data_IF_035685366653
#
_entry.id   IF_035685366653
#
_cell.length_a   1.000
_cell.length_b   1.000
_cell.length_c   1.000
_cell.angle_alpha   90.00
_cell.angle_beta   90.00
_cell.angle_gamma   90.00
#
_symmetry.space_group_name_H-M   'P 1'
#
loop_
_entity.id
_entity.type
_entity.pdbx_description
1 polymer ?
#
# COMPACT_ATOMS: atom_id res chain seq x y z
N UNK A 1 13.26 -10.11 -14.78
CA UNK A 1 12.20 -10.17 -14.97
C UNK A 1 11.49 -8.94 -15.99
N UNK A 2 12.28 -7.60 -15.36
CA UNK A 2 11.52 -6.04 -15.94
C UNK A 2 11.14 -5.41 -17.22
N UNK A 3 12.02 -6.08 -18.54
CA UNK A 3 12.11 -5.92 -19.46
C UNK A 3 10.61 -6.09 -20.06
N UNK A 4 10.47 -7.36 -20.17
CA UNK A 4 9.74 -8.03 -21.15
C UNK A 4 8.25 -7.51 -20.21
N UNK A 5 7.85 -7.73 -19.18
CA UNK A 5 6.25 -6.73 -18.38
C UNK A 5 6.44 -5.80 -19.02
N UNK A 6 7.84 -4.64 -19.01
CA UNK A 6 7.52 -2.95 -19.07
C UNK A 6 7.23 -2.90 -20.99
N UNK A 7 7.24 -3.82 -21.35
CA UNK A 7 7.07 -3.99 -23.14
C UNK A 7 5.48 -3.99 -23.17
N UNK A 8 5.13 -5.41 -22.41
CA UNK A 8 4.05 -6.12 -22.26
C UNK A 8 2.62 -4.29 -21.87
N UNK A 9 3.06 -3.90 -21.22
CA UNK A 9 2.44 -2.58 -20.52
C UNK A 9 2.00 -1.98 -21.72
N UNK A 10 2.92 -1.46 -22.45
CA UNK A 10 3.33 -0.28 -23.18
C UNK A 10 2.36 -0.94 -24.64
N UNK A 11 2.70 -2.29 -25.04
CA UNK A 11 1.60 -2.42 -25.86
C UNK A 11 0.43 -2.67 -25.83
N UNK A 12 -0.31 -2.56 -24.21
CA UNK A 12 -1.46 -3.07 -24.05
C UNK A 12 -1.81 -1.31 -23.49
N UNK A 13 -1.39 -0.54 -23.23
CA UNK A 13 -1.63 0.90 -23.72
C UNK A 13 -1.86 1.36 -24.85
N UNK A 14 -0.87 0.84 -25.93
CA UNK A 14 -1.30 1.50 -27.64
C UNK A 14 -2.46 0.86 -27.91
N UNK A 15 -2.63 -0.33 -27.26
CA UNK A 15 -3.86 -1.00 -28.00
C UNK A 15 -5.40 -0.22 -27.79
N UNK A 16 -5.39 -0.13 -26.05
CA UNK A 16 -6.11 0.67 -25.81
C UNK A 16 -6.50 2.25 -25.82
N UNK A 17 -5.39 2.95 -26.36
CA UNK A 17 -4.94 4.24 -27.36
C UNK A 17 -5.95 3.97 -28.72
N UNK A 18 -6.22 2.94 -29.58
CA UNK A 18 -6.38 2.98 -30.66
C UNK A 18 -8.01 2.43 -30.44
N UNK A 19 -8.09 1.75 -29.21
CA UNK A 19 -9.63 1.24 -28.83
C UNK A 19 -10.09 2.49 -29.11
N UNK A 20 -9.80 3.60 -27.97
CA UNK A 20 -10.40 4.89 -27.35
C UNK A 20 -10.48 5.62 -28.83
N UNK A 21 -9.49 5.69 -29.87
CA UNK A 21 -10.07 6.50 -30.86
C UNK A 21 -10.82 5.55 -31.60
N UNK A 22 -11.13 4.63 -31.85
CA UNK A 22 -11.66 3.53 -32.98
C UNK A 22 -13.65 4.11 -31.93
N UNK A 23 -13.87 3.80 -30.72
CA UNK A 23 -14.67 4.52 -29.98
C UNK A 23 -15.46 5.91 -30.56
N UNK A 24 -14.51 6.73 -30.80
CA UNK A 24 -14.49 7.81 -30.50
C UNK A 24 -14.78 8.46 -32.00
N UNK A 25 -14.09 7.68 -32.46
CA UNK A 25 -15.06 8.01 -34.26
C UNK A 25 -15.91 7.76 -34.65
N UNK A 26 -16.57 5.92 -33.97
CA UNK A 26 -17.63 5.32 -33.97
C UNK A 26 -18.95 5.89 -33.57
N UNK A 27 -18.74 6.87 -32.20
CA UNK A 27 -19.56 7.72 -31.58
C UNK A 27 -19.62 9.14 -33.20
N UNK A 28 -18.79 9.59 -33.34
CA UNK A 28 -19.22 10.75 -34.43
C UNK A 28 -20.07 10.15 -35.40
N UNK A 29 -19.87 8.40 -35.88
CA UNK A 29 -20.36 8.37 -37.03
C UNK A 29 -21.98 7.96 -36.83
N UNK A 30 -22.09 7.39 -35.35
CA UNK A 30 -23.38 6.87 -35.07
C UNK A 30 -24.42 8.42 -34.63
N UNK A 31 -23.74 9.68 -34.08
CA UNK A 31 -24.71 10.47 -33.82
C UNK A 31 -25.27 10.83 -35.19
N UNK A 32 -24.05 11.40 -36.07
CA UNK A 32 -24.07 11.75 -37.12
C UNK A 32 -25.27 11.19 -38.13
N UNK A 33 -25.66 9.74 -38.09
CA UNK A 33 -26.54 9.30 -38.74
C UNK A 33 -27.92 9.29 -38.35
N UNK A 34 -28.13 9.56 -36.32
CA UNK A 34 -29.21 9.70 -35.93
C UNK A 34 -29.55 11.05 -36.13
N UNK A 35 -28.34 12.00 -36.14
CA UNK A 35 -28.68 13.52 -36.54
C UNK A 35 -29.46 13.59 -37.93
N UNK A 36 -28.72 13.34 -38.21
CA UNK A 36 -29.47 12.66 -40.36
C UNK A 36 -31.23 12.06 -40.21
N UNK A 37 -31.30 11.31 -39.64
CA UNK A 37 -32.49 10.59 -39.31
C UNK A 37 -33.67 11.39 -38.46
N UNK A 38 -33.52 12.15 -37.90
CA UNK A 38 -33.85 13.29 -37.21
C UNK A 38 -34.74 14.45 -38.07
N UNK A 39 -33.29 15.29 -38.76
CA UNK A 39 -33.80 16.13 -40.14
C UNK A 39 -34.26 15.41 -41.05
N UNK A 40 -34.47 14.79 -41.29
CA UNK A 40 -35.42 13.38 -42.32
C UNK A 40 -37.03 13.97 -41.92
N UNK A 41 -36.82 13.03 -40.43
CA UNK A 41 -38.09 13.19 -40.29
C UNK A 41 -39.25 14.45 -39.99
N UNK A 42 -38.14 15.27 -39.38
CA UNK A 42 -38.70 16.64 -38.95
C UNK A 42 -38.66 17.68 -40.77
N UNK A 43 -38.22 16.98 -41.59
CA UNK A 43 -38.65 17.61 -42.98
C UNK A 43 -39.67 17.06 -43.34
N UNK A 44 -40.25 15.73 -43.19
CA UNK A 44 -41.53 15.17 -43.30
C UNK A 44 -42.60 15.61 -42.25
N UNK A 45 -42.44 16.03 -41.44
CA UNK A 45 -43.28 16.21 -40.14
C UNK A 45 -43.65 17.84 -40.92
N UNK A 46 -43.10 18.58 -41.34
CA UNK A 46 -43.17 20.20 -41.53
C UNK A 46 -43.86 19.79 -43.50
N UNK A 47 -43.37 18.95 -43.84
CA UNK A 47 -44.41 18.82 -44.89
C UNK A 47 -45.73 18.16 -44.84
N UNK A 48 -45.86 17.35 -44.05
CA UNK A 48 -47.57 16.93 -43.40
C UNK A 48 -47.71 17.95 -42.68
N UNK A 49 -47.21 18.92 -42.20
CA UNK A 49 -47.50 20.14 -41.42
C UNK A 49 -48.64 20.65 -41.87
N UNK A 50 -48.01 21.22 -43.36
CA UNK A 50 -48.41 22.45 -44.57
C UNK A 50 -49.25 21.69 -45.14
N UNK A 51 -49.53 20.34 -45.82
CA UNK A 51 -50.56 19.58 -46.18
C UNK A 51 -51.91 19.58 -45.23
N UNK A 52 -51.83 19.19 -44.23
CA UNK A 52 -52.83 19.14 -43.10
C UNK A 52 -53.03 20.31 -42.74
N UNK A 53 -52.47 21.54 -43.22
CA UNK A 53 -53.46 23.08 -42.81
C UNK A 53 -54.51 23.78 -44.18
N UNK A 54 -53.74 22.76 -45.28
CA UNK A 54 -54.21 23.16 -46.81
C UNK A 54 -56.00 22.13 -46.70
N UNK A 55 -54.98 21.16 -45.91
CA UNK A 55 -56.50 20.29 -45.87
C UNK A 55 -57.68 20.50 -44.36
N UNK A 56 -57.51 21.15 -43.77
CA UNK A 56 -58.32 22.08 -42.54
C UNK A 56 -58.62 23.09 -43.12
N UNK A 57 -58.33 23.97 -43.94
CA UNK A 57 -58.77 24.98 -44.77
C UNK A 57 -60.41 24.60 -45.53
N UNK A 58 -59.73 23.70 -46.31
CA UNK A 58 -60.97 23.17 -47.38
C UNK A 58 -62.05 22.06 -46.27
N UNK A 59 -61.35 21.46 -45.06
CA UNK A 59 -62.78 20.92 -44.61
C UNK A 59 -63.58 22.13 -44.53
N UNK A 60 -63.18 23.06 -43.54
CA UNK A 60 -63.74 24.40 -43.19
C UNK A 60 -64.61 25.04 -44.19
N UNK A 61 -64.38 24.89 -45.68
CA UNK A 61 -65.07 25.39 -46.63
C UNK A 61 -65.59 24.52 -47.39
N UNK A 62 -65.82 22.99 -46.76
CA UNK A 62 -66.48 21.85 -47.10
C UNK A 62 -68.11 21.98 -45.67
N UNK A 63 -67.58 22.37 -44.45
CA UNK A 63 -68.37 22.76 -43.76
C UNK A 63 -69.29 24.12 -43.78
N UNK A 64 -68.42 25.36 -44.13
CA UNK A 64 -69.73 26.20 -44.88
C UNK A 64 -70.78 25.81 -45.61
N UNK A 65 -70.21 25.36 -46.93
CA UNK A 65 -71.18 24.93 -48.00
C UNK A 65 -72.39 24.12 -47.36
N UNK A 66 -71.88 22.81 -46.94
CA UNK A 66 -72.66 21.64 -46.05
C UNK A 66 -74.24 22.84 -45.81
N UNK A 67 -73.23 23.39 -44.40
CA UNK A 67 -74.29 24.50 -43.24
C UNK A 67 -75.09 25.38 -44.78
N UNK A 68 -74.77 26.46 -45.54
CA UNK A 68 -75.48 26.72 -46.86
C UNK A 68 -76.89 26.20 -47.03
N UNK A 69 -76.46 24.73 -47.63
CA UNK A 69 -76.84 23.62 -48.58
C UNK A 69 -78.28 23.09 -47.77
N UNK A 70 -78.01 23.46 -45.89
CA UNK A 70 -78.88 22.55 -45.01
C UNK A 70 -79.65 23.81 -44.86
N UNK A 71 -79.09 25.14 -45.04
CA UNK A 71 -80.41 26.00 -45.07
C UNK A 71 -81.30 26.59 -45.93
N UNK A 72 -80.84 26.06 -47.52
CA UNK A 72 -81.34 26.29 -48.53
C UNK A 72 -82.89 25.03 -48.63
N UNK A 73 -82.33 23.98 -48.50
CA UNK A 73 -83.07 22.25 -47.78
C UNK A 73 -84.18 22.98 -46.76
N UNK A 74 -83.82 23.90 -45.81
CA UNK A 74 -84.65 24.14 -44.59
C UNK A 74 -86.13 24.92 -45.30
N UNK A 75 -85.82 26.11 -46.07
CA UNK A 75 -86.19 27.49 -47.14
C UNK A 75 -86.81 26.31 -48.50
N UNK A 76 -87.09 24.84 -48.32
CA UNK A 76 -87.36 24.49 -49.67
C UNK A 76 -86.84 24.68 -50.93
N UNK A 77 -85.78 25.25 -51.53
CA UNK A 77 -84.59 25.20 -52.51
C UNK A 77 -83.84 24.53 -52.56
N UNK A 78 -82.95 23.14 -51.98
CA UNK A 78 -82.58 22.23 -52.36
C UNK A 78 -83.18 20.69 -51.95
N UNK A 79 -82.62 19.96 -52.71
CA UNK A 79 -83.24 18.75 -52.61
C UNK A 79 -82.40 18.02 -51.49
N UNK A 80 -82.86 17.09 -50.94
CA UNK A 80 -82.24 15.93 -49.98
C UNK A 80 -81.36 15.40 -50.10
N UNK A 81 -80.99 14.80 -51.72
CA UNK A 81 -80.13 14.37 -52.22
C UNK A 81 -78.73 14.99 -52.01
N UNK A 82 -78.60 16.42 -52.52
CA UNK A 82 -77.82 17.07 -52.72
C UNK A 82 -76.98 17.59 -51.12
N UNK A 83 -77.72 17.68 -50.06
CA UNK A 83 -77.62 17.68 -49.17
C UNK A 83 -76.97 16.55 -48.34
N UNK A 84 -77.16 15.64 -48.67
CA UNK A 84 -76.35 14.13 -48.64
C UNK A 84 -74.99 14.35 -49.03
N UNK A 85 -75.08 14.42 -50.46
CA UNK A 85 -73.78 14.53 -51.07
C UNK A 85 -72.46 15.65 -50.49
N UNK A 86 -73.24 16.45 -50.23
CA UNK A 86 -72.44 17.97 -49.72
C UNK A 86 -71.37 17.37 -48.31
N UNK A 87 -72.60 16.39 -47.30
CA UNK A 87 -72.45 15.68 -46.66
C UNK A 87 -71.54 14.92 -46.10
N UNK A 88 -71.77 13.90 -47.59
CA UNK A 88 -70.59 12.47 -47.74
C UNK A 88 -69.21 13.29 -47.60
N UNK A 89 -69.16 14.77 -48.95
CA UNK A 89 -67.99 15.31 -48.47
C UNK A 89 -67.51 15.83 -47.89
N UNK A 90 -67.89 16.45 -46.75
CA UNK A 90 -67.37 16.89 -45.52
C UNK A 90 -67.06 15.95 -44.75
N UNK A 91 -67.49 14.93 -44.67
CA UNK A 91 -66.87 13.52 -43.86
C UNK A 91 -65.65 12.88 -44.21
N UNK A 92 -65.50 12.92 -46.00
CA UNK A 92 -64.10 12.58 -46.62
C UNK A 92 -63.53 12.81 -45.80
N UNK A 93 -63.28 14.82 -46.22
CA UNK A 93 -62.28 15.79 -45.70
C UNK A 93 -61.83 15.75 -44.39
N UNK A 94 -63.23 15.59 -43.54
CA UNK A 94 -62.93 15.39 -42.12
C UNK A 94 -62.00 14.12 -41.63
N UNK A 95 -62.61 13.14 -42.58
CA UNK A 95 -61.51 11.83 -42.40
C UNK A 95 -60.21 11.84 -42.63
N UNK A 96 -60.01 12.12 -43.87
CA UNK A 96 -58.64 13.17 -44.20
C UNK A 96 -57.60 13.66 -43.30
N UNK A 97 -58.35 14.79 -42.98
CA UNK A 97 -58.08 15.62 -41.69
C UNK A 97 -57.30 15.03 -40.83
N UNK A 98 -58.13 13.80 -40.30
CA UNK A 98 -58.36 13.29 -38.91
C UNK A 98 -56.67 12.21 -39.16
N UNK A 99 -56.59 11.70 -40.13
CA UNK A 99 -55.49 10.89 -40.95
C UNK A 99 -54.60 11.05 -40.47
N UNK A 100 -54.37 12.35 -40.96
CA UNK A 100 -53.06 13.74 -40.98
C UNK A 100 -53.10 13.96 -39.79
N UNK A 101 -54.02 14.25 -39.16
CA UNK A 101 -53.34 14.58 -37.67
C UNK A 101 -52.57 13.49 -36.88
N UNK A 102 -53.27 12.19 -37.00
CA UNK A 102 -52.48 10.98 -36.48
C UNK A 102 -51.41 11.25 -37.00
N UNK A 103 -50.94 11.02 -38.36
CA UNK A 103 -49.61 10.89 -38.89
C UNK A 103 -49.08 12.13 -38.34
N UNK A 104 -49.07 13.23 -37.94
CA UNK A 104 -48.00 14.21 -37.66
C UNK A 104 -47.84 13.78 -35.87
N UNK A 105 -48.75 13.53 -35.40
CA UNK A 105 -48.25 12.80 -33.95
C UNK A 105 -47.67 11.66 -33.56
N UNK A 106 -47.70 10.38 -34.67
CA UNK A 106 -47.13 9.55 -34.90
C UNK A 106 -45.07 10.28 -35.17
N UNK A 107 -45.56 10.81 -36.44
CA UNK A 107 -43.96 11.52 -36.80
C UNK A 107 -43.40 12.44 -35.26
N UNK A 108 -43.92 12.96 -34.56
CA UNK A 108 -43.97 13.87 -33.57
C UNK A 108 -43.14 13.01 -32.26
N UNK A 109 -43.84 11.66 -32.21
CA UNK A 109 -43.23 10.56 -31.21
C UNK A 109 -42.06 9.55 -31.88
N UNK A 110 -41.62 9.66 -32.87
CA UNK A 110 -41.15 9.55 -33.67
C UNK A 110 -39.50 10.00 -33.64
N UNK A 111 -39.43 11.58 -33.95
CA UNK A 111 -38.31 12.74 -33.78
C UNK A 111 -38.13 12.33 -32.39
N UNK A 112 -39.17 12.65 -31.24
CA UNK A 112 -38.89 12.51 -29.79
C UNK A 112 -37.79 11.09 -29.27
N UNK A 113 -38.44 9.99 -30.26
CA UNK A 113 -37.81 8.68 -30.10
C UNK A 113 -36.46 8.26 -30.37
N UNK A 114 -36.16 9.51 -31.46
CA UNK A 114 -34.66 9.40 -31.91
C UNK A 114 -34.06 10.32 -31.42
N UNK A 115 -34.47 11.53 -30.47
CA UNK A 115 -33.64 12.12 -29.70
C UNK A 115 -33.24 11.79 -29.05
N UNK A 116 -34.32 11.03 -27.96
CA UNK A 116 -34.14 10.12 -26.54
C UNK A 116 -32.60 9.53 -27.11
N UNK A 117 -32.64 8.42 -27.72
CA UNK A 117 -31.57 7.73 -28.75
C UNK A 117 -29.88 8.48 -28.78
N UNK A 118 -30.73 9.53 -29.25
CA UNK A 118 -29.47 10.12 -29.30
C UNK A 118 -28.36 10.50 -28.25
N UNK A 119 -29.03 11.18 -27.09
CA UNK A 119 -28.90 11.39 -25.98
C UNK A 119 -28.67 10.28 -24.71
N UNK A 120 -28.87 8.93 -25.08
CA UNK A 120 -28.59 7.38 -24.60
C UNK A 120 -27.63 6.94 -25.63
N UNK A 121 -27.01 7.06 -26.51
CA UNK A 121 -26.36 7.07 -27.14
C UNK A 121 -24.74 7.47 -26.89
N UNK A 122 -24.87 8.99 -26.54
CA UNK A 122 -23.78 9.72 -26.37
C UNK A 122 -23.36 9.33 -24.81
N UNK A 123 -24.72 9.36 -24.05
CA UNK A 123 -24.26 8.85 -22.95
C UNK A 123 -23.05 7.79 -23.01
N UNK A 124 -24.04 6.57 -23.32
CA UNK A 124 -23.46 5.49 -23.55
C UNK A 124 -21.75 4.98 -23.84
N UNK A 125 -21.46 5.73 -25.12
CA UNK A 125 -19.98 5.84 -25.62
C UNK A 125 -19.13 6.70 -25.04
N UNK A 126 -19.62 7.78 -24.03
CA UNK A 126 -19.04 8.55 -22.89
C UNK A 126 -18.60 7.71 -22.05
N UNK A 127 -19.25 6.55 -21.05
CA UNK A 127 -18.96 5.71 -20.10
C UNK A 127 -17.79 4.63 -20.78
N UNK A 128 -18.28 4.39 -22.00
CA UNK A 128 -17.49 3.26 -22.52
C UNK A 128 -15.75 3.77 -22.73
N UNK A 129 -15.36 5.34 -23.44
CA UNK A 129 -14.35 6.30 -23.45
C UNK A 129 -13.91 5.92 -21.80
N UNK A 130 -14.73 6.13 -20.81
CA UNK A 130 -14.15 7.05 -19.47
C UNK A 130 -13.50 4.98 -19.08
N UNK A 131 -14.32 4.50 -19.43
CA UNK A 131 -13.79 2.78 -18.57
C UNK A 131 -12.61 2.33 -19.11
N UNK A 132 -12.30 2.99 -20.55
CA UNK A 132 -11.22 2.59 -21.30
C UNK A 132 -9.98 3.40 -21.00
N UNK A 133 -10.26 4.70 -20.48
CA UNK A 133 -9.36 5.94 -19.89
C UNK A 133 -8.78 5.38 -18.92
N UNK A 134 -10.14 4.96 -17.66
CA UNK A 134 -9.26 4.26 -16.65
C UNK A 134 -8.34 3.20 -16.39
N UNK A 135 -8.59 2.31 -17.31
CA UNK A 135 -8.27 1.17 -17.44
C UNK A 135 -6.52 1.50 -18.15
N UNK A 136 -6.73 2.50 -18.79
CA UNK A 136 -5.08 3.06 -19.74
C UNK A 136 -4.18 3.65 -18.20
N UNK A 137 -4.69 4.47 -17.81
CA UNK A 137 -4.17 4.92 -16.45
C UNK A 137 -3.79 3.92 -15.32
N UNK A 138 -4.64 3.27 -14.74
CA UNK A 138 -4.14 1.99 -14.29
C UNK A 138 -2.27 1.25 -14.84
N UNK A 139 -2.62 1.37 -16.34
CA UNK A 139 -1.74 0.86 -16.83
C UNK A 139 0.00 1.45 -16.26
N UNK A 140 -0.44 2.83 -16.96
CA UNK A 140 0.11 4.08 -17.03
C UNK A 140 1.05 4.15 -15.83
N UNK A 141 0.32 4.05 -14.13
CA UNK A 141 0.41 3.90 -13.10
C UNK A 141 1.53 2.78 -12.89
N UNK A 142 0.91 1.36 -13.00
CA UNK A 142 1.85 0.15 -13.23
C UNK A 142 2.93 0.27 -14.00
N UNK A 143 3.02 0.83 -15.01
CA UNK A 143 4.33 1.47 -15.47
C UNK A 143 5.32 2.30 -14.89
N UNK A 144 4.90 3.52 -14.70
CA UNK A 144 5.44 4.14 -13.75
C UNK A 144 5.93 3.26 -12.43
N UNK A 145 5.28 2.28 -11.85
CA UNK A 145 5.65 1.73 -10.78
C UNK A 145 6.90 0.53 -11.23
N UNK A 146 6.64 0.27 -12.45
CA UNK A 146 7.65 -0.53 -12.48
C UNK A 146 9.09 0.23 -12.66
N UNK A 147 8.91 1.08 -13.85
CA UNK A 147 10.30 2.23 -13.90
C UNK A 147 11.04 2.49 -13.15
N UNK A 148 10.17 2.74 -11.99
CA UNK A 148 10.73 3.39 -11.07
C UNK A 148 11.14 2.20 -9.51
N UNK A 149 11.13 1.30 -9.66
CA UNK A 149 11.82 -0.06 -8.98
C UNK A 149 12.90 -0.59 -9.59
N UNK A 150 13.33 -0.30 -10.86
CA UNK A 150 14.32 -0.74 -11.46
C UNK A 150 15.70 -0.39 -10.96
N UNK A 151 15.93 0.30 -9.65
CA UNK A 151 17.39 0.71 -9.21
C UNK A 151 17.12 0.51 -7.64
N UNK A 152 17.13 -0.39 -6.70
CA UNK A 152 17.76 0.22 -5.15
C UNK A 152 18.51 -0.07 -4.67
N UNK A 153 18.66 1.17 -4.24
CA UNK A 153 19.58 1.86 -3.38
C UNK A 153 19.76 1.41 -2.19
N UNK A 154 20.73 0.60 -1.62
CA UNK A 154 20.86 0.36 0.01
C UNK A 154 21.67 1.44 0.10
N UNK A 155 21.77 2.36 1.05
CA UNK A 155 22.62 3.28 2.04
C UNK A 155 23.36 2.97 2.79
N UNK A 156 24.20 3.32 3.89
CA UNK A 156 25.10 2.84 4.58
C UNK A 156 23.97 3.97 5.71
N UNK A 157 23.35 3.40 6.99
CA UNK A 157 22.99 3.80 7.81
C UNK A 157 23.97 4.93 8.98
N UNK A 158 25.47 5.01 8.48
CA UNK A 158 26.14 5.61 9.01
C UNK A 158 27.72 5.37 8.87
N UNK A 159 28.96 6.62 8.94
CA UNK A 159 29.97 6.48 8.28
C UNK A 159 30.96 5.13 9.26
N UNK A 160 31.36 4.11 8.27
CA UNK A 160 32.40 3.28 8.68
C UNK A 160 33.06 2.59 7.95
N UNK A 161 33.36 1.80 8.38
CA UNK A 161 33.85 0.35 7.32
C UNK A 161 33.27 -0.60 7.10
N UNK A 162 33.34 -1.14 5.97
CA UNK A 162 32.43 -2.45 5.52
C UNK A 162 33.64 -3.60 6.41
N UNK A 163 33.14 -4.89 7.25
CA UNK A 163 34.02 -5.72 7.41
C UNK A 163 33.97 -6.63 6.64
N UNK A 164 32.43 -6.93 6.23
CA UNK A 164 31.75 -8.25 5.35
C UNK A 164 30.97 -7.35 4.44
N UNK A 165 31.16 -8.13 3.39
CA UNK A 165 29.47 -8.16 2.64
C UNK A 165 29.22 -9.84 2.46
N UNK A 166 27.90 -10.03 2.66
CA UNK A 166 26.87 -11.15 3.25
C UNK A 166 26.68 -11.74 1.72
N UNK A 167 26.61 -11.35 0.71
CA UNK A 167 25.90 -11.28 -0.50
C UNK A 167 27.03 -10.91 -2.25
N UNK A 168 26.52 -11.72 -3.36
CA UNK A 168 27.16 -12.31 -3.85
C UNK A 168 26.63 -11.24 -5.67
N UNK A 169 27.44 -10.84 -5.80
CA UNK A 169 26.75 -10.28 -7.72
C UNK A 169 26.09 -11.15 -8.11
N UNK A 170 24.56 -10.94 -8.39
CA UNK A 170 23.74 -12.22 -9.11
C UNK A 170 22.49 -12.93 -7.97
N UNK A 171 22.89 -12.63 -7.29
CA UNK A 171 21.98 -13.51 -6.15
C UNK A 171 20.92 -12.43 -5.75
N UNK A 172 19.84 -13.48 -5.40
CA UNK A 172 18.65 -12.99 -5.25
C UNK A 172 18.43 -12.57 -3.75
N UNK A 173 18.20 -11.33 -3.40
CA UNK A 173 17.63 -11.30 -2.17
C UNK A 173 16.21 -10.99 -1.73
N UNK A 174 16.15 -10.88 -0.42
CA UNK A 174 14.45 -10.60 0.07
C UNK A 174 14.41 -9.50 1.17
N UNK A 175 13.48 -8.58 1.32
CA UNK A 175 13.53 -8.00 2.69
C UNK A 175 13.79 -9.25 4.28
N UNK A 176 14.93 -7.98 5.00
CA UNK A 176 15.47 -8.15 5.84
C UNK A 176 16.69 -8.90 6.01
N UNK A 177 16.84 -9.31 4.44
CA UNK A 177 18.91 -9.76 4.49
C UNK A 177 19.49 -9.18 4.98
N UNK A 178 20.48 -9.72 5.45
CA UNK A 178 21.68 -8.79 6.21
C UNK A 178 22.55 -9.03 4.47
N UNK A 179 22.92 -7.90 3.99
CA UNK A 179 23.97 -7.08 2.76
C UNK A 179 25.60 -6.85 3.56
N UNK A 180 25.49 -6.33 4.19
CA UNK A 180 26.78 -6.15 4.63
C UNK A 180 27.11 -5.66 6.51
N UNK A 181 28.19 -6.09 6.67
CA UNK A 181 28.43 -5.73 8.30
C UNK A 181 29.25 -4.59 8.15
N UNK A 182 29.49 -3.79 9.23
CA UNK A 182 29.71 -2.10 8.97
C UNK A 182 30.09 -2.23 10.91
N UNK A 183 31.48 -1.53 10.44
CA UNK A 183 31.95 -1.17 11.94
C UNK A 183 31.98 0.49 11.72
N UNK A 184 31.41 0.94 12.75
CA UNK A 184 31.61 2.99 13.03
C UNK A 184 32.55 3.49 13.13
N UNK A 185 33.09 4.50 12.23
CA UNK A 185 33.68 5.46 12.23
C UNK A 185 34.23 5.74 13.55
N UNK A 186 33.11 5.98 14.42
CA UNK A 186 33.04 6.49 15.98
C UNK A 186 32.78 5.31 16.82
N UNK A 187 34.15 4.32 16.52
CA UNK A 187 33.18 2.86 17.75
C UNK A 187 33.51 3.44 19.24
N UNK A 188 34.42 4.32 19.72
CA UNK A 188 34.34 4.76 20.85
C UNK A 188 35.78 3.86 21.59
N UNK A 189 35.38 3.15 22.66
CA UNK A 189 36.73 2.57 23.28
C UNK A 189 36.05 0.97 23.78
N UNK A 190 36.96 0.19 23.47
CA UNK A 190 36.88 -1.28 23.81
C UNK A 190 36.64 -1.41 25.59
N UNK A 191 35.26 -2.17 25.39
CA UNK A 191 34.18 -2.61 26.75
C UNK A 191 34.40 -4.43 26.95
N UNK A 192 34.80 -4.34 28.28
CA UNK A 192 34.45 -5.95 28.23
C UNK A 192 32.90 -6.18 29.52
N UNK A 193 32.18 -6.73 28.36
CA UNK A 193 30.53 -7.27 28.89
C UNK A 193 31.53 -8.44 29.93
N UNK A 194 30.78 -8.63 30.63
CA UNK A 194 30.82 -9.62 31.84
C UNK A 194 29.78 -10.17 32.12
N UNK A 195 29.50 -11.92 32.44
CA UNK A 195 28.28 -12.44 33.16
C UNK A 195 27.94 -12.59 34.60
N UNK A 196 27.88 -12.14 35.62
CA UNK A 196 27.83 -12.49 36.95
C UNK A 196 26.71 -13.10 37.31
N UNK A 197 26.55 -14.22 38.07
CA UNK A 197 25.76 -14.99 39.24
C UNK A 197 25.42 -13.94 40.09
N UNK A 198 24.09 -13.90 40.39
CA UNK A 198 23.15 -13.64 41.61
C UNK A 198 24.08 -13.61 42.61
N UNK A 199 24.24 -14.72 43.24
CA UNK A 199 25.10 -14.80 44.49
C UNK A 199 26.03 -13.80 44.28
N UNK A 200 27.18 -12.94 43.46
CA UNK A 200 27.95 -12.34 43.12
C UNK A 200 27.92 -10.92 43.34
N UNK A 201 26.77 -10.99 42.51
CA UNK A 201 25.74 -9.71 42.07
C UNK A 201 25.92 -8.55 43.65
N UNK A 202 26.22 -8.86 44.83
CA UNK A 202 26.09 -7.95 46.29
C UNK A 202 27.23 -7.65 46.84
N UNK A 203 28.30 -8.96 46.15
CA UNK A 203 29.63 -8.35 46.77
C UNK A 203 30.28 -7.38 45.61
N UNK A 204 30.15 -6.74 44.51
CA UNK A 204 30.48 -6.06 43.68
C UNK A 204 30.28 -4.70 43.83
N UNK A 205 30.87 -3.47 43.69
CA UNK A 205 30.26 -2.01 43.13
C UNK A 205 30.82 -1.61 42.04
N UNK A 206 30.08 -0.34 41.34
CA UNK A 206 30.75 0.27 40.15
C UNK A 206 32.10 0.81 40.96
N UNK A 207 33.21 1.02 39.80
CA UNK A 207 34.50 1.30 40.42
C UNK A 207 35.49 0.77 41.08
N UNK A 208 34.60 -0.66 41.47
CA UNK A 208 35.80 -1.96 41.82
C UNK A 208 36.89 -2.69 40.69
N UNK A 209 38.20 -2.37 41.12
CA UNK A 209 39.62 -2.82 40.53
C UNK A 209 39.46 -4.41 40.10
N UNK A 210 40.02 -4.69 38.79
CA UNK A 210 39.90 -6.22 39.01
C UNK A 210 40.69 -6.74 38.16
N UNK A 211 41.55 -8.14 37.83
CA UNK A 211 41.91 -8.25 36.80
C UNK A 211 42.10 -9.32 35.68
N UNK A 212 42.27 -8.87 35.00
CA UNK A 212 41.61 -9.44 33.49
C UNK A 212 42.43 -10.02 33.06
N UNK A 213 42.27 -11.32 32.58
CA UNK A 213 43.34 -12.37 31.64
C UNK A 213 42.43 -12.97 30.26
N UNK A 214 42.96 -12.31 29.61
CA UNK A 214 42.41 -12.08 28.00
C UNK A 214 43.03 -13.66 27.76
N UNK A 215 42.03 -14.54 27.12
CA UNK A 215 42.73 -16.06 26.52
C UNK A 215 43.18 -16.15 25.21
N UNK A 216 43.29 -14.63 24.22
CA UNK A 216 44.38 -14.39 23.02
C UNK A 216 45.62 -13.70 23.79
N UNK A 217 45.81 -13.28 25.00
CA UNK A 217 47.09 -12.71 25.45
C UNK A 217 47.38 -13.98 26.83
N UNK A 218 48.16 -14.60 26.75
CA UNK A 218 48.66 -15.57 28.01
C UNK A 218 49.34 -14.88 28.99
N UNK A 219 48.78 -15.18 30.29
CA UNK A 219 48.95 -14.14 30.81
C UNK A 219 51.03 -14.50 31.56
N UNK A 220 51.21 -15.77 31.28
CA UNK A 220 52.83 -15.65 31.38
C UNK A 220 53.28 -14.89 30.47
N UNK A 221 53.23 -14.50 29.13
CA UNK A 221 53.69 -13.43 28.65
C UNK A 221 53.41 -11.98 28.64
N UNK A 222 51.86 -11.87 28.58
CA UNK A 222 51.87 -10.18 28.84
C UNK A 222 50.87 -9.71 30.20
N UNK A 223 51.26 -10.68 31.49
CA UNK A 223 50.64 -10.36 32.47
C UNK A 223 49.04 -10.08 32.66
N UNK A 224 48.55 -9.55 33.69
CA UNK A 224 47.52 -9.52 34.11
C UNK A 224 46.98 -7.74 33.80
N UNK A 225 46.13 -7.71 32.90
CA UNK A 225 45.19 -6.35 32.75
C UNK A 225 44.29 -5.79 34.02
N UNK A 226 44.54 -4.43 33.89
CA UNK A 226 43.75 -3.37 34.78
C UNK A 226 42.28 -2.99 33.91
N UNK A 227 40.81 -3.25 34.83
CA UNK A 227 39.90 -3.24 34.41
C UNK A 227 39.43 -2.18 35.56
N UNK A 228 37.96 -1.84 35.49
CA UNK A 228 37.28 -0.82 36.30
C UNK A 228 35.70 -1.33 36.40
N UNK A 229 35.10 -1.63 36.93
CA UNK A 229 33.27 -1.47 37.06
C UNK A 229 32.58 -0.85 36.75
N UNK A 230 32.20 -0.45 35.30
CA UNK A 230 31.58 1.17 35.14
C UNK A 230 29.99 0.90 34.78
N UNK A 231 29.63 0.22 34.91
CA UNK A 231 28.19 -0.36 35.46
C UNK A 231 27.81 -1.71 35.64
N UNK A 232 27.06 -1.95 36.43
CA UNK A 232 26.14 -3.28 37.02
C UNK A 232 24.42 -3.00 36.42
N UNK A 233 24.08 -3.91 35.32
CA UNK A 233 22.91 -3.94 35.66
C UNK A 233 22.09 -4.20 36.87
N UNK A 234 20.84 -3.69 37.43
CA UNK A 234 20.08 -3.94 38.48
C UNK A 234 19.08 -5.11 37.94
N UNK A 235 18.63 -6.00 36.48
CA UNK A 235 18.04 -6.57 36.05
C UNK A 235 18.41 -7.97 35.70
N UNK A 236 18.11 -9.10 36.07
CA UNK A 236 18.88 -10.32 35.74
C UNK A 236 19.03 -10.08 33.52
N UNK A 237 19.93 -10.38 32.88
CA UNK A 237 19.72 -10.62 31.66
C UNK A 237 18.64 -11.28 30.90
N UNK A 238 17.89 -11.08 30.30
CA UNK A 238 17.31 -11.45 29.12
C UNK A 238 17.38 -12.26 28.45
N UNK A 239 16.95 -13.94 28.10
CA UNK A 239 17.40 -14.56 26.67
C UNK A 239 17.72 -14.38 25.30
N UNK A 240 17.19 -13.23 25.06
CA UNK A 240 17.36 -12.34 23.74
C UNK A 240 18.90 -11.73 24.34
N UNK A 241 19.09 -10.95 25.17
CA UNK A 241 20.10 -10.47 25.66
C UNK A 241 21.32 -11.08 25.28
N UNK A 242 21.66 -12.45 25.87
CA UNK A 242 22.44 -13.59 26.36
C UNK A 242 22.37 -13.81 24.77
N UNK A 243 21.28 -14.34 23.95
CA UNK A 243 21.53 -14.80 22.97
C UNK A 243 22.47 -13.73 21.77
N UNK A 244 22.56 -12.36 22.17
CA UNK A 244 23.11 -11.49 21.52
C UNK A 244 25.01 -12.12 21.48
N UNK A 245 24.89 -12.59 22.07
CA UNK A 245 26.80 -12.62 22.38
C UNK A 245 26.70 -14.64 22.37
N UNK A 246 28.10 -14.40 21.50
CA UNK A 246 28.41 -16.15 21.16
C UNK A 246 29.04 -17.02 22.23
N UNK A 247 29.74 -16.35 23.34
CA UNK A 247 30.27 -16.33 23.94
C UNK A 247 29.78 -16.13 25.77
N UNK A 248 28.58 -16.92 26.13
CA UNK A 248 28.47 -16.94 27.22
C UNK A 248 28.07 -18.41 27.84
N UNK A 249 28.00 -18.25 29.47
CA UNK A 249 28.21 -19.69 30.17
C UNK A 249 26.59 -19.90 29.38
N UNK A 250 26.28 -21.25 30.32
CA UNK A 250 25.05 -22.33 29.56
C UNK A 250 24.24 -21.33 30.50
N UNK A 251 23.24 -20.94 29.64
CA UNK A 251 22.47 -20.31 30.84
C UNK A 251 21.21 -21.69 31.26
N UNK A 252 21.33 -20.75 32.67
CA UNK A 252 20.41 -21.88 33.34
C UNK A 252 19.29 -20.85 34.09
N UNK A 253 18.18 -21.30 33.66
CA UNK A 253 17.20 -20.77 34.53
C UNK A 253 17.03 -20.26 35.79
N UNK A 254 17.88 -21.34 36.74
CA UNK A 254 17.81 -21.24 37.89
C UNK A 254 18.78 -20.20 38.27
N UNK A 255 19.80 -19.96 37.80
CA UNK A 255 20.99 -19.27 37.89
C UNK A 255 20.92 -18.11 37.48
N UNK A 256 20.14 -16.85 37.38
CA UNK A 256 19.96 -15.62 37.10
C UNK A 256 21.46 -14.60 36.74
N UNK A 257 21.81 -14.56 35.51
CA UNK A 257 22.90 -13.69 35.50
C UNK A 257 23.13 -12.38 35.22
N UNK A 258 23.77 -11.75 35.39
CA UNK A 258 23.33 -10.00 35.66
C UNK A 258 24.87 -9.49 34.76
N UNK A 259 24.43 -8.77 33.99
CA UNK A 259 25.18 -8.25 33.04
C UNK A 259 26.52 -6.57 33.90
N UNK A 260 27.49 -6.91 33.52
CA UNK A 260 28.38 -6.03 34.23
C UNK A 260 29.42 -5.49 32.55
N UNK A 261 29.61 -4.23 32.89
CA UNK A 261 30.34 -3.38 31.54
C UNK A 261 31.56 -3.17 32.64
N UNK A 262 32.79 -3.33 31.99
CA UNK A 262 34.06 -2.85 32.56
C UNK A 262 35.08 -2.40 31.50
N UNK A 263 35.38 -1.23 31.93
CA UNK A 263 36.60 -0.23 31.55
C UNK A 263 37.61 -0.88 31.39
N UNK A 264 38.41 -1.20 29.85
CA UNK A 264 40.10 -1.57 30.03
C UNK A 264 40.82 -0.53 30.12
N UNK A 265 41.49 -0.30 31.14
CA UNK A 265 42.72 0.52 31.04
C UNK A 265 43.62 1.06 29.70
N UNK A 266 44.57 -0.07 29.73
CA UNK A 266 45.35 -0.05 28.39
C UNK A 266 44.67 -0.55 27.38
N UNK A 267 44.21 -0.42 26.38
CA UNK A 267 43.89 -1.08 25.03
C UNK A 267 44.73 -0.89 24.02
N UNK A 268 46.12 -0.83 24.77
CA UNK A 268 47.17 -0.95 23.84
C UNK A 268 48.30 -2.61 23.93
N UNK A 269 47.96 -3.05 23.39
CA UNK A 269 49.19 -4.31 24.05
C UNK A 269 50.52 -4.52 23.20
N UNK A 270 51.72 -3.70 23.55
CA UNK A 270 53.39 -3.85 23.20
C UNK A 270 53.63 -4.99 23.58
N UNK A 271 53.96 -5.92 22.62
CA UNK A 271 54.75 -7.48 22.55
C UNK A 271 56.16 -7.05 21.07
N UNK A 272 57.05 -7.03 21.83
CA UNK A 272 58.53 -7.75 20.58
C UNK A 272 58.58 -6.43 19.43
N UNK A 273 58.43 -5.11 19.82
CA UNK A 273 58.23 -3.78 19.42
C UNK A 273 57.29 -4.00 18.03
N UNK A 274 56.22 -4.62 18.28
CA UNK A 274 54.39 -4.93 17.53
C UNK A 274 53.53 -4.49 18.32
N UNK A 275 52.53 -3.63 17.88
CA UNK A 275 51.09 -3.33 18.72
C UNK A 275 50.14 -4.40 18.13
N UNK A 276 49.63 -5.08 19.27
CA UNK A 276 48.73 -6.23 18.86
C UNK A 276 47.40 -5.06 19.67
N UNK A 277 46.19 -5.36 18.81
CA UNK A 277 45.04 -4.68 18.55
C UNK A 277 43.83 -6.10 19.49
N UNK A 278 43.21 -5.30 20.37
CA UNK A 278 41.69 -6.08 20.91
C UNK A 278 40.91 -6.64 19.48
N UNK A 279 40.12 -6.90 19.45
CA UNK A 279 39.06 -7.71 18.29
C UNK A 279 37.78 -7.75 19.12
N UNK A 280 36.79 -7.52 18.77
CA UNK A 280 35.81 -7.86 19.31
C UNK A 280 35.26 -9.15 19.66
N UNK A 281 34.56 -9.55 20.62
CA UNK A 281 34.15 -11.01 20.69
C UNK A 281 35.57 -11.68 21.02
N UNK A 282 36.69 -11.62 21.38
CA UNK A 282 37.53 -12.02 22.83
C UNK A 282 37.29 -12.52 23.94
N UNK A 283 37.62 -14.02 24.45
CA UNK A 283 37.05 -14.09 25.99
C UNK A 283 38.08 -13.74 26.45
N UNK A 284 37.79 -13.64 27.67
CA UNK A 284 38.80 -12.84 29.21
C UNK A 284 37.87 -13.39 30.50
N UNK A 285 38.80 -13.69 31.20
CA UNK A 285 38.13 -13.94 32.69
C UNK A 285 38.91 -13.02 33.47
N UNK A 286 37.90 -12.46 34.88
CA UNK A 286 38.18 -11.47 35.60
C UNK A 286 38.28 -11.87 36.99
N UNK A 287 39.48 -11.68 37.88
CA UNK A 287 38.98 -12.04 39.18
C UNK A 287 39.31 -10.63 39.81
N UNK A 288 38.04 -10.54 40.85
CA UNK A 288 37.94 -9.69 41.88
C UNK A 288 37.83 -10.03 43.54
N UNK A 289 39.10 -9.54 43.76
CA UNK A 289 39.28 -9.44 45.38
C UNK A 289 38.41 -9.24 46.45
N UNK A 290 37.19 -9.68 47.00
CA UNK A 290 35.99 -8.89 47.72
C UNK A 290 36.21 -8.89 48.87
N UNK A 291 37.37 -9.42 49.18
CA UNK A 291 37.92 -9.39 51.17
C UNK A 291 38.90 -9.05 51.00
N UNK A 292 40.00 -8.32 52.17
CA UNK A 292 41.00 -7.99 52.83
C UNK A 292 40.77 -8.38 54.02
N UNK A 293 40.43 -9.72 54.57
CA UNK A 293 40.59 -10.73 55.74
C UNK A 293 41.90 -10.49 56.20
N UNK A 294 42.00 -10.18 57.76
CA UNK A 294 43.54 -10.36 58.82
C UNK A 294 43.48 -11.46 58.99
N UNK A 295 44.52 -11.80 59.08
CA UNK A 295 44.85 -13.29 59.42
C UNK A 295 44.45 -13.75 60.71
N UNK A 296 44.48 -13.08 61.73
CA UNK A 296 44.13 -13.15 63.08
C UNK A 296 42.25 -13.94 62.98
N UNK A 297 41.71 -13.05 62.06
CA UNK A 297 40.05 -13.73 61.86
C UNK A 297 40.03 -15.18 61.45
N UNK A 298 40.92 -15.46 60.72
CA UNK A 298 40.95 -16.90 60.22
C UNK A 298 41.11 -17.98 61.06
N UNK A 299 42.10 -17.78 62.31
CA UNK A 299 42.23 -18.68 63.77
C UNK A 299 40.57 -18.65 64.50
N UNK A 300 40.14 -17.87 64.77
CA UNK A 300 38.46 -17.73 65.06
C UNK A 300 38.13 -18.15 64.36
N UNK A 301 37.72 -18.50 63.26
CA UNK A 301 36.35 -18.88 62.63
C UNK A 301 35.80 -20.39 62.95
N UNK A 302 36.54 -21.42 63.89
CA UNK A 302 35.85 -22.64 64.48
C UNK A 302 35.18 -22.26 65.58
N UNK A 303 35.28 -21.41 66.36
CA UNK A 303 34.96 -21.15 67.45
C UNK A 303 33.38 -20.53 67.09
N UNK A 304 33.35 -19.93 66.38
CA UNK A 304 32.26 -18.85 65.96
C UNK A 304 30.64 -19.53 65.19
N UNK A 305 30.94 -20.84 64.73
CA UNK A 305 29.80 -21.50 64.06
C UNK A 305 29.47 -22.45 64.97
N UNK A 306 29.95 -22.79 66.14
CA UNK A 306 29.56 -24.17 67.26
C UNK A 306 28.80 -23.17 68.03
N UNK A 307 28.49 -21.70 67.94
CA UNK A 307 27.81 -21.19 68.90
C UNK A 307 26.25 -21.40 67.85
N UNK A 308 26.35 -20.95 66.78
CA UNK A 308 24.89 -21.33 65.97
C UNK A 308 24.32 -22.46 65.30
N UNK A 309 24.57 -23.40 65.83
CA UNK A 309 24.08 -24.49 65.56
C UNK A 309 23.09 -25.34 66.42
N UNK A 310 23.19 -24.84 68.24
CA UNK A 310 22.71 -25.29 69.40
C UNK A 310 20.82 -24.79 69.30
N UNK A 311 20.64 -24.07 67.88
CA UNK A 311 19.42 -23.58 67.89
C UNK A 311 18.46 -24.12 67.16
N UNK A 312 18.34 -25.08 66.70
CA UNK A 312 17.10 -25.32 65.87
C UNK A 312 17.14 -26.37 65.73
N UNK A 313 16.22 -27.33 65.87
CA UNK A 313 15.80 -29.16 65.65
C UNK A 313 14.95 -28.74 64.09
N UNK A 314 15.44 -30.04 63.43
CA UNK A 314 14.93 -30.50 62.33
C UNK A 314 13.27 -30.64 62.63
N UNK A 315 12.34 -29.85 61.76
CA UNK A 315 11.23 -30.46 61.05
C UNK A 315 11.20 -31.00 59.88
N UNK A 316 11.32 -32.24 59.53
CA UNK A 316 11.15 -32.66 57.94
C UNK A 316 9.62 -32.47 57.70
N UNK A 317 9.61 -32.43 56.52
CA UNK A 317 8.63 -32.66 55.50
C UNK A 317 8.45 -32.17 54.06
N UNK A 318 8.76 -33.52 53.47
CA UNK A 318 8.62 -33.25 52.03
C UNK A 318 9.17 -32.29 50.87
#
# INVERSE_FOLDING_TARGET
MGLNSINAIKTQIQKLDRVIILVKANQTETLANLEKQIAKNRKIYSDTQKYFAEVTKSTEDYYQTLKKYEELMKKGYSANDEVALQRSRYFDQKSLRNSLQEKLIQQESAIISLENEVESRKTDFQNQIIRYELQQNDLEIRLMEFESVSELIVNAPLDGLVESVSVTVGQVIREGDTLAQMIPANKGEYQLVMWVPNSAISFINPEDKLNIRYEAFPFEKFGQFEGSIKHISTIPASLQELAFYKNIPAADPNNPLYKIVVAIADQKVEYNNTSLAFLSGMKAEATLFLENRKLYEWILFPLYNVTKDIGQTPKNAQ
#
